data_IF_124356076141
#
_entry.id   IF_124356076141
#
_cell.length_a   1.000
_cell.length_b   1.000
_cell.length_c   1.000
_cell.angle_alpha   90.00
_cell.angle_beta   90.00
_cell.angle_gamma   90.00
#
_symmetry.space_group_name_H-M   'P 1'
#
loop_
_entity.id
_entity.type
_entity.pdbx_description
1 polymer ?
#
# COMPACT_ATOMS: atom_id res chain seq x y z
N UNK A 1 -7.84 -2.72 -16.64
CA UNK A 1 -6.16 -1.93 -16.37
C UNK A 1 -5.68 -1.10 -15.28
N UNK A 2 -6.02 -1.35 -13.94
CA UNK A 2 -5.78 -0.74 -13.10
C UNK A 2 -4.93 -1.73 -12.03
N UNK A 3 -4.42 -2.96 -11.94
CA UNK A 3 -3.70 -3.84 -11.53
C UNK A 3 -1.81 -3.27 -11.78
N UNK A 4 -1.93 -3.19 -12.52
CA UNK A 4 -0.46 -2.99 -12.81
C UNK A 4 0.51 -1.92 -12.17
N UNK A 5 -0.65 -0.68 -12.05
CA UNK A 5 0.14 0.53 -11.16
C UNK A 5 0.97 0.15 -9.80
N UNK A 6 -0.26 -0.54 -8.98
CA UNK A 6 -0.01 -0.28 -7.75
C UNK A 6 1.37 -1.63 -7.64
N UNK A 7 0.70 -2.39 -8.39
CA UNK A 7 2.48 -3.58 -8.68
C UNK A 7 3.62 -2.95 -8.89
N UNK A 8 3.47 -2.07 -9.64
CA UNK A 8 5.05 -1.11 -9.69
C UNK A 8 5.89 -0.60 -8.48
N UNK A 9 4.93 -0.42 -7.55
CA UNK A 9 5.40 0.42 -6.54
C UNK A 9 5.84 -0.51 -5.46
N UNK A 10 5.03 -1.49 -5.12
CA UNK A 10 5.64 -2.61 -4.34
C UNK A 10 6.93 -3.31 -5.07
N UNK A 11 6.98 -3.55 -5.95
CA UNK A 11 8.14 -4.30 -6.72
C UNK A 11 9.36 -3.03 -6.68
N UNK A 12 9.37 -2.20 -6.90
CA UNK A 12 10.26 -1.07 -6.51
C UNK A 12 11.09 -0.63 -5.39
N UNK A 13 10.24 -0.78 -3.96
CA UNK A 13 10.51 -1.08 -2.88
C UNK A 13 11.01 -2.18 -2.60
N UNK A 14 10.31 -3.30 -2.90
CA UNK A 14 11.16 -4.70 -2.42
C UNK A 14 12.13 -4.62 -3.61
N UNK A 15 12.42 -4.97 -4.79
CA UNK A 15 13.16 -4.44 -5.68
C UNK A 15 14.63 -4.04 -5.74
N UNK A 16 14.65 -2.67 -4.68
CA UNK A 16 15.56 -1.91 -4.12
C UNK A 16 16.98 -2.64 -3.57
N UNK A 17 16.05 -3.59 -2.48
CA UNK A 17 17.09 -4.68 -1.20
C UNK A 17 17.20 -5.80 -1.53
N UNK A 18 16.54 -6.18 -2.81
CA UNK A 18 17.18 -7.75 -3.65
C UNK A 18 17.87 -7.44 -4.47
N UNK A 19 18.41 -6.36 -5.03
CA UNK A 19 19.56 -5.84 -5.77
C UNK A 19 20.71 -5.45 -4.73
N UNK A 20 20.74 -5.01 -3.58
CA UNK A 20 21.37 -5.12 -2.85
C UNK A 20 22.20 -6.55 -2.51
N UNK A 21 21.03 -7.07 -1.90
CA UNK A 21 21.31 -8.11 -1.79
C UNK A 21 21.64 -9.39 -2.36
N UNK A 22 21.39 -9.22 -3.97
CA UNK A 22 22.04 -9.85 -5.14
C UNK A 22 23.63 -9.14 -5.56
N UNK A 23 23.62 -7.79 -5.49
CA UNK A 23 25.04 -7.49 -5.46
C UNK A 23 26.09 -7.48 -4.26
N UNK A 24 25.76 -8.02 -3.38
CA UNK A 24 26.33 -8.60 -2.47
C UNK A 24 26.57 -10.05 -2.71
N UNK A 25 25.84 -11.05 -2.77
CA UNK A 25 26.05 -11.90 -3.65
C UNK A 25 26.84 -12.39 -4.59
N UNK A 26 26.82 -11.12 -5.73
CA UNK A 26 27.76 -11.42 -7.12
C UNK A 26 28.87 -10.92 -6.40
N UNK A 27 29.59 -10.10 -5.61
CA UNK A 27 30.59 -9.82 -5.02
C UNK A 27 31.58 -10.50 -3.92
N UNK A 28 30.61 -11.71 -3.42
CA UNK A 28 31.04 -12.44 -2.59
C UNK A 28 31.66 -13.74 -3.35
N UNK A 29 31.33 -13.63 -4.49
CA UNK A 29 31.87 -14.54 -5.86
C UNK A 29 32.89 -13.49 -6.25
N UNK A 30 33.70 -12.74 -6.36
CA UNK A 30 34.62 -12.31 -7.12
C UNK A 30 35.88 -12.22 -6.53
N UNK A 31 36.51 -13.54 -5.52
CA UNK A 31 37.21 -13.27 -4.48
C UNK A 31 37.88 -11.88 -3.98
N UNK A 32 37.44 -11.24 -3.03
CA UNK A 32 37.80 -9.89 -2.72
C UNK A 32 38.74 -10.67 -1.64
N UNK A 33 39.93 -9.62 -1.04
CA UNK A 33 40.59 -9.70 -0.25
C UNK A 33 39.76 -9.54 1.07
N UNK A 34 40.22 -10.36 2.54
CA UNK A 34 39.27 -10.20 3.71
C UNK A 34 39.18 -9.43 4.23
N UNK A 35 39.87 -7.62 3.79
CA UNK A 35 40.16 -6.11 4.22
C UNK A 35 38.68 -5.37 3.05
N UNK A 36 39.17 -5.60 1.82
CA UNK A 36 38.34 -5.35 1.13
C UNK A 36 36.86 -5.89 1.27
N UNK A 37 37.13 -7.43 1.66
CA UNK A 37 35.38 -7.64 1.77
C UNK A 37 34.71 -7.33 2.92
N UNK A 38 35.29 -7.14 3.89
CA UNK A 38 35.16 -6.05 5.46
C UNK A 38 34.32 -5.08 5.14
N UNK A 39 35.34 -4.08 4.38
CA UNK A 39 34.92 -2.81 3.92
C UNK A 39 33.64 -2.61 3.10
N UNK A 40 33.27 -3.63 1.98
CA UNK A 40 32.38 -3.44 1.21
C UNK A 40 31.16 -4.29 1.61
N UNK A 41 31.32 -5.04 2.60
CA UNK A 41 29.95 -5.11 4.07
C UNK A 41 29.14 -4.04 4.51
N UNK A 42 30.48 -3.46 5.13
CA UNK A 42 30.21 -2.51 5.65
C UNK A 42 29.16 -1.17 5.20
N UNK A 43 29.95 -1.07 3.96
CA UNK A 43 29.44 -0.09 2.95
C UNK A 43 28.02 -0.20 2.63
N UNK A 44 27.86 -1.96 2.36
CA UNK A 44 26.69 -2.29 1.43
C UNK A 44 25.04 -2.19 2.91
N UNK A 45 25.69 -2.66 4.39
CA UNK A 45 25.20 -2.12 5.52
C UNK A 45 24.18 -0.98 5.37
N UNK A 46 25.32 0.15 5.14
CA UNK A 46 25.17 1.92 5.26
C UNK A 46 23.94 1.68 4.41
N UNK A 47 24.61 1.27 2.95
CA UNK A 47 23.18 1.87 1.96
C UNK A 47 21.62 0.97 1.98
N UNK A 48 21.99 -0.44 2.33
CA UNK A 48 20.65 -1.10 2.80
C UNK A 48 19.90 -0.16 3.70
N UNK A 49 20.51 0.48 4.50
CA UNK A 49 19.61 1.11 6.01
C UNK A 49 19.34 2.37 5.21
N UNK A 50 20.03 3.26 4.15
CA UNK A 50 19.55 4.44 3.35
C UNK A 50 18.40 4.12 2.49
N UNK A 51 18.86 2.82 2.05
CA UNK A 51 16.99 2.75 1.06
C UNK A 51 16.61 2.42 1.69
N UNK A 52 15.96 1.26 2.51
CA UNK A 52 14.93 1.06 3.82
C UNK A 52 14.43 2.77 4.14
N UNK A 53 15.29 3.84 4.85
CA UNK A 53 15.15 4.98 4.72
C UNK A 53 14.04 5.99 3.66
N UNK A 54 14.69 5.80 2.57
CA UNK A 54 14.01 6.38 1.16
C UNK A 54 12.89 5.57 0.94
N UNK A 55 13.00 4.36 0.85
CA UNK A 55 11.62 3.71 0.48
C UNK A 55 10.61 3.94 1.47
N UNK A 56 10.73 4.43 2.96
CA UNK A 56 9.78 4.89 3.81
C UNK A 56 9.39 6.18 3.62
N UNK A 57 9.87 7.05 3.44
CA UNK A 57 10.00 8.49 3.15
C UNK A 57 8.75 8.45 1.75
N UNK A 58 9.00 7.72 0.84
CA UNK A 58 8.47 7.84 -0.50
C UNK A 58 6.83 7.22 -0.06
N UNK A 59 6.96 6.05 0.88
CA UNK A 59 5.54 5.49 1.66
C UNK A 59 4.92 6.62 2.35
N UNK A 60 5.59 7.37 3.09
CA UNK A 60 4.57 8.60 3.65
C UNK A 60 4.31 9.35 3.07
N UNK A 61 4.98 10.29 1.87
CA UNK A 61 5.14 11.32 0.45
C UNK A 61 3.89 10.49 -0.24
N UNK A 62 3.70 9.11 -0.56
CA UNK A 62 2.48 8.97 -1.34
C UNK A 62 1.53 8.93 -0.61
N UNK A 63 1.30 8.48 0.44
CA UNK A 63 0.09 8.71 1.39
C UNK A 63 -0.48 10.16 1.62
N UNK A 64 0.47 11.29 1.94
CA UNK A 64 0.19 12.11 1.91
C UNK A 64 -0.18 13.15 0.55
N UNK A 65 0.27 12.63 -0.54
CA UNK A 65 -0.36 12.81 -2.07
C UNK A 65 -1.99 11.67 -1.58
N UNK A 66 -2.15 11.55 -1.53
CA UNK A 66 -3.80 10.62 -1.66
C UNK A 66 -4.61 11.41 -1.43
N UNK A 67 -4.24 11.58 0.32
CA UNK A 67 -4.79 12.46 1.37
C UNK A 67 -5.69 14.24 0.44
N UNK A 68 -4.07 14.42 0.09
CA UNK A 68 -4.59 15.69 -0.61
C UNK A 68 -5.72 15.58 -1.75
N UNK A 69 -5.25 14.53 -2.59
CA UNK A 69 -6.51 14.06 -4.10
C UNK A 69 -7.13 13.81 -2.96
N UNK A 70 -7.62 13.16 -2.43
CA UNK A 70 -9.10 12.79 -1.45
C UNK A 70 -10.28 14.49 -1.28
N UNK A 71 -8.67 15.17 -0.65
CA UNK A 71 -9.77 16.08 0.01
C UNK A 71 -9.74 17.10 -1.65
N UNK A 72 -9.35 17.25 -2.57
CA UNK A 72 -9.84 17.83 -4.02
C UNK A 72 -11.23 17.37 -4.07
N UNK A 73 -11.59 15.97 -4.06
CA UNK A 73 -12.21 14.67 -4.86
C UNK A 73 -13.71 15.37 -3.76
N UNK A 74 -13.28 15.01 -2.79
CA UNK A 74 -14.50 15.55 -1.55
C UNK A 74 -14.64 17.09 -2.17
N UNK A 75 -14.35 17.78 -2.29
CA UNK A 75 -14.99 19.59 -2.97
C UNK A 75 -15.86 19.00 -3.99
N UNK A 76 -15.82 18.15 -4.60
CA UNK A 76 -16.62 17.68 -5.82
C UNK A 76 -17.71 17.21 -5.41
N UNK A 77 -17.44 16.16 -4.77
CA UNK A 77 -18.32 15.34 -3.51
C UNK A 77 -19.60 16.64 -3.09
N UNK A 78 -19.31 17.55 -2.91
CA UNK A 78 -20.18 18.65 -2.76
C UNK A 78 -21.53 19.02 -3.24
N UNK A 79 -21.35 19.01 -4.80
CA UNK A 79 -22.11 18.69 -5.48
C UNK A 79 -23.71 17.97 -5.28
N UNK A 80 -23.16 16.53 -4.46
CA UNK A 80 -24.15 16.26 -4.07
C UNK A 80 -25.05 16.78 -3.14
N UNK A 81 -25.08 17.77 -2.20
CA UNK A 81 -25.92 17.91 -1.39
C UNK A 81 -26.96 18.95 -2.39
N UNK A 82 -26.54 19.47 -3.25
CA UNK A 82 -27.73 19.91 -4.41
C UNK A 82 -28.50 19.12 -5.26
N UNK A 83 -28.07 17.84 -5.21
CA UNK A 83 -28.57 16.69 -5.91
C UNK A 83 -29.79 15.70 -5.70
N UNK A 84 -31.02 15.97 -6.24
CA UNK A 84 -32.12 15.58 -6.06
C UNK A 84 -32.42 14.17 -6.60
N UNK A 85 -33.39 13.60 -5.85
CA UNK A 85 -33.62 12.16 -6.89
C UNK A 85 -34.39 12.27 -8.12
N UNK A 86 -34.80 13.41 -7.68
CA UNK A 86 -35.39 13.76 -9.56
C UNK A 86 -34.93 14.74 -10.45
N UNK A 87 -33.79 14.27 -10.23
CA UNK A 87 -32.73 15.06 -11.36
C UNK A 87 -33.22 14.16 -12.75
N UNK A 88 -32.78 15.45 -13.62
CA UNK A 88 -33.06 14.74 -15.21
C UNK A 88 -32.46 14.33 -16.07
N UNK A 89 -31.10 14.92 -15.51
CA UNK A 89 -29.92 14.52 -16.03
C UNK A 89 -29.60 13.35 -15.17
N UNK A 90 -29.64 11.76 -15.19
CA UNK A 90 -29.42 10.44 -14.89
C UNK A 90 -27.95 10.81 -14.95
N UNK A 91 -27.36 10.58 -15.93
CA UNK A 91 -26.04 10.74 -16.33
C UNK A 91 -24.92 11.26 -14.71
N UNK A 92 -25.55 12.40 -14.37
CA UNK A 92 -24.69 12.71 -13.26
C UNK A 92 -24.74 12.06 -11.74
N UNK A 93 -25.80 11.05 -11.53
CA UNK A 93 -25.31 10.08 -10.87
C UNK A 93 -24.18 8.84 -11.10
N UNK A 94 -24.07 8.72 -12.29
CA UNK A 94 -23.12 7.89 -12.65
C UNK A 94 -21.71 8.12 -12.82
N UNK A 95 -21.33 9.83 -12.83
CA UNK A 95 -20.53 10.46 -12.68
C UNK A 95 -19.97 10.63 -11.16
N UNK A 96 -21.29 10.88 -10.01
CA UNK A 96 -20.98 10.79 -8.60
C UNK A 96 -20.32 9.49 -7.97
N UNK A 97 -21.29 8.12 -8.98
CA UNK A 97 -20.44 6.93 -8.32
C UNK A 97 -19.03 6.72 -8.92
N UNK A 98 -18.74 7.29 -9.87
CA UNK A 98 -16.91 7.51 -10.28
C UNK A 98 -16.06 8.39 -9.43
N UNK A 99 -16.74 8.91 -9.15
CA UNK A 99 -15.97 9.61 -7.96
C UNK A 99 -15.76 9.55 -6.64
N UNK A 100 -16.76 8.79 -6.51
CA UNK A 100 -16.21 7.48 -5.08
C UNK A 100 -16.02 6.38 -5.07
N UNK A 101 -16.12 6.04 -6.44
CA UNK A 101 -14.87 4.75 -6.59
C UNK A 101 -13.57 5.51 -6.96
N UNK A 102 -13.07 6.61 -7.29
CA UNK A 102 -11.59 7.42 -7.54
C UNK A 102 -11.36 7.59 -6.15
N UNK A 103 -12.02 8.01 -4.89
CA UNK A 103 -11.80 8.32 -3.68
C UNK A 103 -11.88 6.80 -3.00
N UNK A 104 -12.07 5.45 -3.40
CA UNK A 104 -12.09 4.62 -2.52
C UNK A 104 -10.55 3.67 -2.88
N UNK A 105 -10.16 4.10 -4.30
CA UNK A 105 -9.03 3.82 -5.11
C UNK A 105 -7.97 4.60 -4.35
N UNK A 106 -7.59 6.08 -4.30
CA UNK A 106 -6.92 6.70 -3.73
C UNK A 106 -6.75 6.61 -2.03
N UNK A 107 -7.88 5.95 -1.11
CA UNK A 107 -7.27 5.57 -0.19
C UNK A 107 -7.08 4.05 0.04
N UNK A 108 -7.41 3.22 -0.62
CA UNK A 108 -6.92 1.93 -0.73
C UNK A 108 -4.87 2.14 -1.35
N UNK A 109 -5.00 2.60 -1.64
CA UNK A 109 -3.63 3.14 -2.06
C UNK A 109 -2.39 4.15 -1.05
N UNK A 110 -3.18 5.35 -0.62
CA UNK A 110 -2.43 5.56 0.70
C UNK A 110 -2.92 4.48 1.91
N UNK A 111 -3.91 3.62 2.02
CA UNK A 111 -3.55 2.56 3.43
C UNK A 111 -2.54 1.45 2.43
N UNK A 112 -2.36 0.87 1.37
CA UNK A 112 -1.08 0.82 1.26
C UNK A 112 0.23 0.77 1.21
N UNK A 113 0.14 1.68 1.10
CA UNK A 113 1.54 2.48 1.67
C UNK A 113 1.91 2.75 2.93
N UNK A 114 0.76 3.18 3.98
CA UNK A 114 1.09 2.84 5.57
C UNK A 114 1.44 1.96 5.78
N UNK A 115 0.60 0.54 5.46
CA UNK A 115 1.38 -0.51 5.78
C UNK A 115 2.24 -1.74 5.02
N UNK A 116 2.71 -0.75 3.93
CA UNK A 116 4.22 -0.87 3.70
C UNK A 116 5.53 -0.31 4.61
N UNK A 117 5.23 0.95 4.98
CA UNK A 117 5.62 1.71 5.61
C UNK A 117 5.82 0.80 7.29
N UNK A 118 4.87 0.16 7.68
CA UNK A 118 5.19 -0.33 8.81
C UNK A 118 5.80 -1.78 9.34
N UNK A 119 5.62 -2.60 7.80
CA UNK A 119 6.36 -3.75 7.49
C UNK A 119 7.39 -3.27 7.19
N UNK A 120 7.79 -2.40 7.13
CA UNK A 120 9.95 -2.04 6.85
C UNK A 120 10.22 -2.06 7.91
N UNK A 121 9.85 -2.58 9.50
CA UNK A 121 10.36 -2.78 10.45
C UNK A 121 9.73 -3.95 10.62
N UNK A 122 10.57 -4.47 11.48
CA UNK A 122 10.84 -6.16 12.10
C UNK A 122 9.53 -6.00 12.93
N UNK A 123 9.60 -5.39 13.80
CA UNK A 123 8.38 -5.11 14.62
C UNK A 123 6.99 -4.53 14.33
N UNK A 124 6.67 -3.93 13.38
CA UNK A 124 5.81 -3.62 12.48
C UNK A 124 5.45 -4.52 11.63
N UNK A 125 6.31 -5.58 10.94
CA UNK A 125 5.79 -6.78 10.12
C UNK A 125 4.85 -7.59 11.20
N UNK A 126 5.69 -7.59 12.24
CA UNK A 126 5.22 -8.84 13.07
C UNK A 126 3.66 -8.15 13.48
N UNK A 127 3.54 -6.76 13.83
CA UNK A 127 2.21 -6.12 14.63
C UNK A 127 1.22 -6.39 13.34
N UNK A 128 1.58 -6.06 12.34
CA UNK A 128 0.90 -6.15 11.15
C UNK A 128 0.39 -7.37 10.88
N UNK A 129 0.64 -8.60 10.78
CA UNK A 129 0.72 -9.73 11.17
C UNK A 129 -0.62 -10.44 11.55
N UNK A 130 -0.49 -9.59 12.52
CA UNK A 130 -1.40 -10.07 13.86
C UNK A 130 -3.17 -9.89 13.34
N UNK A 131 -2.53 -8.00 12.84
CA UNK A 131 -4.07 -7.16 12.70
C UNK A 131 -4.78 -7.56 11.52
N UNK A 132 -3.68 -8.46 10.62
CA UNK A 132 -4.76 -9.29 9.15
C UNK A 132 -5.34 -10.56 9.72
N UNK A 133 -4.30 -11.52 10.66
CA UNK A 133 -5.24 -12.91 11.26
C UNK A 133 -6.52 -11.97 12.22
N UNK A 134 -6.59 -11.67 12.98
CA UNK A 134 -7.85 -10.49 13.43
C UNK A 134 -8.97 -10.01 12.86
N UNK A 135 -8.21 -9.41 11.47
CA UNK A 135 -10.04 -9.19 10.69
C UNK A 135 -10.08 -10.04 9.82
N UNK A 136 -9.38 -11.04 9.56
CA UNK A 136 -9.80 -12.50 8.90
C UNK A 136 -10.88 -13.22 9.52
N UNK A 137 -10.32 -13.25 11.16
CA UNK A 137 -11.25 -14.02 12.00
C UNK A 137 -12.77 -13.17 12.38
N UNK A 138 -12.79 -11.76 11.98
CA UNK A 138 -14.03 -11.58 12.21
C UNK A 138 -14.82 -11.67 10.76
N UNK A 139 -14.42 -11.65 9.82
CA UNK A 139 -15.46 -11.68 8.76
C UNK A 139 -15.91 -13.07 8.79
N UNK A 140 -15.02 -14.38 9.18
CA UNK A 140 -15.52 -15.39 8.91
C UNK A 140 -16.74 -15.87 9.82
N UNK A 141 -16.86 -15.14 11.02
CA UNK A 141 -18.01 -14.95 11.95
C UNK A 141 -19.57 -14.71 11.74
N UNK A 142 -19.17 -14.15 10.20
CA UNK A 142 -20.78 -13.62 9.46
C UNK A 142 -21.34 -14.33 8.81
N UNK A 143 -20.94 -14.99 8.30
CA UNK A 143 -21.18 -16.33 6.95
C UNK A 143 -22.10 -17.33 8.04
N UNK A 144 -21.92 -17.46 8.64
CA UNK A 144 -22.77 -18.61 9.68
C UNK A 144 -24.13 -18.29 10.33
N UNK A 145 -24.49 -16.97 10.19
CA UNK A 145 -26.10 -16.52 11.09
C UNK A 145 -26.90 -16.39 10.04
N UNK A 146 -26.84 -16.88 8.74
CA UNK A 146 -27.44 -16.53 7.54
C UNK A 146 -28.58 -17.66 7.02
N UNK A 147 -28.07 -18.76 7.71
CA UNK A 147 -28.60 -19.89 7.08
C UNK A 147 -30.04 -20.37 8.11
N UNK A 148 -30.01 -19.92 9.04
CA UNK A 148 -31.25 -20.30 9.72
C UNK A 148 -32.50 -19.69 9.89
N UNK A 149 -32.79 -18.97 8.71
CA UNK A 149 -34.15 -18.22 8.31
C UNK A 149 -34.78 -18.67 7.29
N UNK A 150 -34.81 -19.79 6.99
CA UNK A 150 -35.91 -20.11 5.56
C UNK A 150 -36.60 -21.66 6.41
N UNK A 151 -36.77 -22.22 7.40
CA UNK A 151 -37.77 -23.24 7.34
C UNK A 151 -38.85 -22.80 8.68
N UNK A 152 -39.72 -22.36 8.01
CA UNK A 152 -41.41 -22.62 8.76
C UNK A 152 -41.94 -21.78 7.29
#
# INVERSE_FOLDING_TARGET
MLNTLNSKHQANASGSLDLVQRLAVALDKAHLDCGCRTQLDEALAIFEKHERLRDARACLANATTQREKIEVALVFLNDLDDLTATEADRSVYFDIALLFDSIAEMATEGAASMRALVAATEEGAIAYASAIAEAEAAQGSGQAKSKKRGAV
#
